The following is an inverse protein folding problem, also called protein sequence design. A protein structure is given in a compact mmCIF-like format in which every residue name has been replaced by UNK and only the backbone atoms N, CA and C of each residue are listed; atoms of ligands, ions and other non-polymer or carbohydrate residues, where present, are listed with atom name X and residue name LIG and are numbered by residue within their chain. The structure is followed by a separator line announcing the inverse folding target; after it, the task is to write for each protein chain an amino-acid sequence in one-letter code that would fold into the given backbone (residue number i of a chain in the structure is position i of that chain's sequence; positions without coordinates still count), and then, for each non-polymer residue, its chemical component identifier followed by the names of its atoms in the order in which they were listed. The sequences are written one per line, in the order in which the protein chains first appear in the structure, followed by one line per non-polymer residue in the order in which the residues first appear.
data_IF_589013965015
#
_entry.id   IF_589013965015
#
_cell.length_a   1.000
_cell.length_b   1.000
_cell.length_c   1.000
_cell.angle_alpha   90.00
_cell.angle_beta   90.00
_cell.angle_gamma   90.00
#
_symmetry.space_group_name_H-M   'P 1'
#
loop_
_entity.id
_entity.type
_entity.pdbx_description
1 polymer ?
#
# COMPACT_ATOMS: atom_id res chain seq x y z
N UNK A 1 -0.12 -37.01 27.07
CA UNK A 1 0.77 -36.57 26.05
C UNK A 1 0.40 -35.12 25.41
N UNK A 2 0.86 -33.94 25.97
CA UNK A 2 0.60 -32.60 25.15
C UNK A 2 0.98 -32.27 24.49
N UNK A 3 0.25 -31.95 23.25
CA UNK A 3 1.31 -31.56 21.90
C UNK A 3 1.82 -30.22 21.76
N UNK A 4 3.03 -30.01 21.47
CA UNK A 4 3.72 -28.41 21.69
C UNK A 4 2.87 -28.16 20.29
N UNK A 5 2.08 -27.06 20.38
CA UNK A 5 1.71 -25.83 19.40
C UNK A 5 3.04 -25.48 18.83
N UNK A 6 3.26 -25.83 17.70
CA UNK A 6 4.46 -24.95 17.26
C UNK A 6 3.68 -23.61 16.54
N UNK A 7 4.02 -22.70 17.33
CA UNK A 7 4.37 -21.32 16.63
C UNK A 7 4.83 -21.32 15.94
N UNK A 8 4.51 -20.67 14.33
CA UNK A 8 5.05 -20.27 13.44
C UNK A 8 6.39 -19.35 13.60
N UNK A 9 7.53 -19.52 13.48
CA UNK A 9 8.56 -18.24 13.26
C UNK A 9 7.92 -17.14 12.74
N UNK A 10 7.59 -15.77 13.65
CA UNK A 10 7.58 -14.69 13.01
C UNK A 10 9.19 -14.19 12.12
N UNK A 11 9.07 -14.36 10.89
CA UNK A 11 10.14 -13.48 10.64
C UNK A 11 9.36 -12.22 9.81
N UNK A 12 10.56 -10.92 10.32
CA UNK A 12 10.25 -10.03 10.08
C UNK A 12 8.86 -8.77 10.64
N UNK A 13 8.84 -9.19 11.52
CA UNK A 13 7.62 -8.05 12.53
C UNK A 13 6.40 -7.40 11.48
N UNK A 14 6.63 -8.31 10.29
CA UNK A 14 5.20 -7.70 9.70
C UNK A 14 3.95 -8.43 9.49
N UNK A 15 2.85 -7.73 9.84
CA UNK A 15 1.53 -8.32 10.17
C UNK A 15 1.59 -9.52 8.90
N UNK A 16 1.32 -11.09 9.55
CA UNK A 16 0.63 -12.10 8.39
C UNK A 16 -0.66 -11.67 7.51
N UNK A 17 -1.20 -11.91 6.68
CA UNK A 17 -2.27 -11.58 5.63
C UNK A 17 -3.62 -12.30 7.15
N UNK A 18 -4.57 -10.99 7.54
CA UNK A 18 -5.41 -11.81 8.56
C UNK A 18 -6.82 -11.05 7.36
N UNK A 19 -7.86 -11.98 8.19
CA UNK A 19 -9.03 -11.42 7.78
C UNK A 19 -9.43 -9.64 7.17
N UNK A 20 -8.40 -8.75 7.86
CA UNK A 20 -8.97 -7.35 7.84
C UNK A 20 -8.31 -6.62 6.26
N UNK A 21 -7.54 -7.31 5.72
CA UNK A 21 -7.21 -7.13 3.71
C UNK A 21 -8.41 -7.34 3.21
N UNK A 22 -9.43 -7.55 3.41
CA UNK A 22 -10.70 -8.01 2.45
C UNK A 22 -11.40 -6.36 2.51
N UNK A 23 -10.50 -5.46 3.29
CA UNK A 23 -11.22 -3.62 2.81
C UNK A 23 -10.37 -3.19 2.40
N UNK A 24 -9.26 -3.92 2.41
CA UNK A 24 -8.16 -2.76 1.97
C UNK A 24 -7.84 -3.29 0.44
N UNK A 25 -7.43 -2.31 -0.46
CA UNK A 25 -7.74 -2.20 -2.34
C UNK A 25 -5.87 -2.17 -2.39
N UNK A 26 -5.61 -3.08 -2.83
CA UNK A 26 -4.07 -2.94 -3.64
C UNK A 26 -4.00 -1.69 -4.09
N UNK A 27 -2.79 -0.94 -3.74
CA UNK A 27 -2.26 0.16 -4.53
C UNK A 27 -2.37 0.33 -5.83
N UNK A 28 -1.70 -0.87 -6.46
CA UNK A 28 -2.41 -0.47 -7.83
C UNK A 28 -3.60 -0.40 -8.71
N UNK A 29 -4.52 -0.68 -7.89
CA UNK A 29 -6.16 -0.77 -8.79
C UNK A 29 -6.83 0.86 -8.08
N UNK A 30 -6.31 1.29 -7.12
CA UNK A 30 -6.03 2.79 -7.09
C UNK A 30 -6.21 3.50 -8.44
N UNK A 31 -4.93 3.64 -8.73
CA UNK A 31 -4.61 4.18 -10.15
C UNK A 31 -5.70 3.52 -11.38
N UNK A 32 -5.76 2.51 -11.34
CA UNK A 32 -6.32 1.69 -12.46
C UNK A 32 -8.31 2.10 -11.98
N UNK A 33 -8.47 2.17 -10.57
CA UNK A 33 -10.07 2.74 -10.43
C UNK A 33 -10.09 4.34 -10.93
N UNK A 34 -9.16 5.07 -10.50
CA UNK A 34 -9.07 6.41 -10.99
C UNK A 34 -9.20 6.62 -12.73
N UNK A 35 -8.54 5.74 -13.30
CA UNK A 35 -8.40 5.90 -14.94
C UNK A 35 -7.33 6.16 -15.37
N UNK A 36 -5.98 6.74 -14.62
CA UNK A 36 -5.00 6.57 -15.02
C UNK A 36 -3.65 5.38 -15.10
N UNK A 37 -3.99 4.20 -14.79
CA UNK A 37 -3.53 3.37 -15.27
C UNK A 37 -2.57 3.25 -13.42
N UNK A 38 -1.80 1.78 -13.71
CA UNK A 38 -1.46 1.66 -12.60
C UNK A 38 0.33 2.14 -12.65
N UNK A 39 0.98 2.25 -13.70
CA UNK A 39 2.09 2.38 -13.99
C UNK A 39 2.16 3.84 -13.09
N UNK A 40 1.28 4.89 -13.79
CA UNK A 40 1.59 6.09 -13.56
C UNK A 40 1.35 6.56 -12.10
N UNK A 41 0.26 5.87 -11.48
CA UNK A 41 0.05 6.03 -9.92
C UNK A 41 1.13 5.93 -9.28
N UNK A 42 1.56 4.76 -9.71
CA UNK A 42 2.77 4.34 -8.83
C UNK A 42 4.27 5.40 -8.51
N UNK A 43 4.04 5.63 -10.01
CA UNK A 43 5.18 6.61 -10.55
C UNK A 43 5.14 8.12 -9.49
N UNK A 44 3.71 8.79 -9.54
CA UNK A 44 3.24 10.12 -8.67
C UNK A 44 3.70 9.42 -7.31
N UNK A 45 3.01 8.47 -6.69
CA UNK A 45 3.10 7.87 -5.35
C UNK A 45 4.31 8.31 -4.49
N UNK A 46 5.32 7.73 -5.47
CA UNK A 46 7.12 7.69 -5.10
C UNK A 46 7.37 9.01 -5.04
N UNK A 47 7.27 9.90 -6.34
CA UNK A 47 7.53 10.94 -6.38
C UNK A 47 6.77 12.39 -5.51
N UNK A 48 5.97 11.83 -4.73
CA UNK A 48 5.24 12.42 -3.42
C UNK A 48 5.65 11.61 -2.32
N UNK A 49 6.60 10.75 -2.50
CA UNK A 49 6.76 10.17 -0.74
C UNK A 49 6.33 9.83 -0.19
N UNK A 50 5.08 9.12 -0.45
CA UNK A 50 4.18 8.13 0.14
C UNK A 50 4.86 6.87 -0.28
N UNK A 51 5.87 6.80 -1.10
CA UNK A 51 6.63 5.24 -0.86
C UNK A 51 8.04 5.10 -1.39
N UNK A 52 8.56 4.42 -0.72
CA UNK A 52 9.98 4.42 -0.39
C UNK A 52 10.67 3.84 -1.88
N UNK A 53 12.15 3.93 -1.92
CA UNK A 53 12.72 3.49 -2.83
C UNK A 53 12.70 1.78 -3.36
N UNK A 54 12.05 1.18 -2.31
CA UNK A 54 11.74 -0.32 -2.47
C UNK A 54 10.16 -0.41 -2.29
N UNK A 55 9.46 0.64 -3.17
CA UNK A 55 8.05 0.25 -3.03
C UNK A 55 7.35 -0.40 -1.85
N UNK A 56 7.80 0.48 -0.58
CA UNK A 56 7.26 0.08 0.69
C UNK A 56 6.64 1.38 0.94
N UNK A 57 5.30 1.44 1.93
CA UNK A 57 4.60 2.80 2.07
C UNK A 57 6.24 3.34 3.12
N UNK A 58 5.92 4.96 3.08
CA UNK A 58 6.91 5.86 3.92
C UNK A 58 6.42 5.42 5.03
N UNK A 59 7.08 5.63 5.97
CA UNK A 59 7.15 5.55 7.60
C UNK A 59 6.07 6.44 8.09
N UNK A 60 5.66 7.61 7.58
CA UNK A 60 4.39 8.79 7.54
C UNK A 60 3.29 7.90 7.40
N UNK A 61 3.07 6.83 5.69
CA UNK A 61 2.09 6.44 5.74
C UNK A 61 1.42 5.42 6.54
N UNK A 62 2.79 4.74 7.19
CA UNK A 62 2.23 3.51 7.77
C UNK A 62 1.87 4.01 9.38
N UNK A 63 2.58 5.04 9.87
CA UNK A 63 2.24 5.76 11.35
C UNK A 63 0.59 6.39 11.35
N UNK A 64 0.10 7.12 10.35
CA UNK A 64 -0.89 7.26 10.11
C UNK A 64 -2.01 6.30 9.68
N UNK A 65 -1.64 5.04 9.45
CA UNK A 65 -2.67 3.80 9.17
C UNK A 65 -2.87 3.63 7.70
N UNK A 66 -2.42 4.94 6.80
CA UNK A 66 -3.69 4.87 5.40
C UNK A 66 -3.00 3.45 4.50
N UNK A 67 -1.72 3.20 4.63
CA UNK A 67 -0.57 2.04 4.07
C UNK A 67 -0.02 0.86 4.80
N UNK A 68 -0.53 -0.17 4.48
CA UNK A 68 0.26 -1.21 4.96
C UNK A 68 1.23 -2.24 4.34
N UNK A 69 2.28 -2.64 4.04
CA UNK A 69 3.27 -3.60 3.20
C UNK A 69 3.16 -4.98 3.66
N UNK A 70 2.94 -6.12 3.12
CA UNK A 70 3.04 -7.42 3.06
C UNK A 70 3.62 -8.31 1.89
N UNK A 71 4.58 -8.80 2.76
CA UNK A 71 5.66 -9.85 1.75
C UNK A 71 4.42 -10.83 0.99
N UNK A 72 4.66 -11.17 -0.31
CA UNK A 72 4.07 -12.14 -0.67
C UNK A 72 4.61 -13.19 -0.27
N UNK A 73 3.97 -14.75 -0.83
CA UNK A 73 4.54 -15.42 -0.69
C UNK A 73 5.40 -16.10 -1.57
N UNK A 74 5.73 -15.17 -2.76
CA UNK A 74 6.66 -15.12 -3.66
C UNK A 74 7.98 -14.05 -3.23
N UNK A 75 8.13 -13.12 -2.39
CA UNK A 75 9.26 -12.43 -1.81
C UNK A 75 8.77 -11.28 -1.77
N UNK A 76 7.58 -10.83 -2.60
CA UNK A 76 7.76 -9.52 -3.24
C UNK A 76 6.62 -8.56 -2.53
N UNK A 77 7.30 -7.44 -1.48
CA UNK A 77 6.32 -6.85 -1.48
C UNK A 77 5.10 -5.96 -2.17
N UNK A 78 4.25 -5.85 -1.18
CA UNK A 78 2.59 -5.68 -2.01
C UNK A 78 2.28 -4.71 -1.02
N UNK A 79 1.40 -3.31 -1.31
CA UNK A 79 1.34 -2.69 -0.69
C UNK A 79 -0.37 -2.11 -1.21
N UNK A 80 -1.11 -2.55 0.53
CA UNK A 80 -2.47 -2.41 0.48
C UNK A 80 -2.91 -1.18 1.18
N UNK A 81 -3.70 -0.43 0.60
CA UNK A 81 -4.30 1.31 1.32
C UNK A 81 -5.79 0.86 2.05
N UNK A 82 -5.84 1.34 3.17
CA UNK A 82 -7.06 1.25 3.88
C UNK A 82 -7.89 2.04 3.18
N UNK A 83 -8.86 2.19 3.60
CA UNK A 83 -9.99 3.04 3.36
C UNK A 83 -10.26 4.68 3.38
N UNK A 84 -9.11 4.57 4.74
CA UNK A 84 -8.75 6.15 5.05
C UNK A 84 -7.30 6.69 3.90
N UNK A 85 -6.65 5.70 3.88
CA UNK A 85 -5.34 5.76 2.78
C UNK A 85 -6.07 5.76 1.28
N UNK A 86 -6.81 5.13 1.02
CA UNK A 86 -7.88 5.25 -0.31
C UNK A 86 -8.36 6.87 -0.60
N UNK A 87 -8.88 7.94 0.50
CA UNK A 87 -9.38 8.59 0.36
C UNK A 87 -8.55 9.49 0.25
N UNK A 88 -7.48 9.48 1.09
CA UNK A 88 -6.29 10.52 1.27
C UNK A 88 -5.70 10.23 -0.39
N UNK A 89 -4.96 9.47 -0.51
CA UNK A 89 -4.03 9.38 -1.92
C UNK A 89 -4.85 9.61 -2.90
N UNK A 90 -6.20 9.23 -2.97
CA UNK A 90 -7.06 9.81 -4.33
C UNK A 90 -7.10 10.78 -4.30
N UNK A 91 -7.61 12.13 -3.09
CA UNK A 91 -7.67 13.29 -3.53
C UNK A 91 -6.57 14.00 -3.31
N UNK A 92 -5.02 13.45 -2.57
CA UNK A 92 -3.99 14.43 -3.14
C UNK A 92 -3.73 14.20 -4.64
N UNK A 93 -4.33 13.38 -4.64
CA UNK A 93 -4.11 12.67 -6.87
C UNK A 93 -4.86 13.56 -7.45
N UNK A 94 -5.90 13.66 -7.49
CA UNK A 94 -6.86 14.71 -8.32
C UNK A 94 -6.95 16.15 -8.02
N UNK A 95 -6.00 16.54 -6.64
CA UNK A 95 -5.43 17.58 -6.60
C UNK A 95 -4.27 17.92 -7.41
N UNK A 96 -3.52 17.30 -7.72
CA UNK A 96 -2.26 17.33 -8.48
C UNK A 96 -2.30 17.07 -10.10
N UNK A 97 -3.51 16.13 -10.28
CA UNK A 97 -3.65 16.91 -11.73
C UNK A 97 -4.44 17.76 -12.19
N UNK A 98 -5.68 18.10 -11.51
CA UNK A 98 -5.62 19.76 -11.39
C UNK A 98 -5.11 20.86 -11.32
N UNK A 99 -4.05 20.46 -10.38
CA UNK A 99 -2.84 21.49 -10.60
C UNK A 99 -1.80 21.16 -11.89
N UNK A 100 -1.69 20.67 -12.49
CA UNK A 100 -0.87 19.89 -13.92
C UNK A 100 0.30 19.32 -13.54
N UNK A 101 0.31 18.59 -12.25
CA UNK A 101 1.82 18.44 -11.68
C UNK A 101 1.96 16.88 -12.19
N UNK A 102 0.52 16.48 -12.75
CA UNK A 102 0.65 14.58 -13.04
C UNK A 102 0.10 14.88 -14.69
N UNK A 103 1.07 15.01 -15.62
CA UNK A 103 0.92 14.80 -17.10
C UNK A 103 0.18 13.72 -17.89
N UNK A 104 -0.73 13.71 -18.23
CA UNK A 104 -1.53 12.92 -19.20
C UNK A 104 -0.46 12.38 -20.41
#
# INVERSE_FOLDING_TARGET
MSGIKKTPESHDGLPSPSEDYDTFKHLSDVGAVLGYGRTRFYQWCRGRGFLTPMNVPSHEMISLGYMVAVLSETGHTRVYVTQDGFSYVSGAFAADIQRGMIKF
#
